data_IF_866955246929
#
_entry.id   IF_866955246929
#
_cell.length_a   1.000
_cell.length_b   1.000
_cell.length_c   1.000
_cell.angle_alpha   90.00
_cell.angle_beta   90.00
_cell.angle_gamma   90.00
#
_symmetry.space_group_name_H-M   'P 1'
#
loop_
_entity.id
_entity.type
_entity.pdbx_description
1 polymer ?
#
# COMPACT_ATOMS: atom_id res chain seq x y z
N UNK A 1 0.35 4.41 -14.35
CA UNK A 1 -1.42 4.30 -13.97
C UNK A 1 -1.71 5.75 -13.04
N UNK A 2 -2.85 6.40 -12.87
CA UNK A 2 -3.18 7.04 -12.31
C UNK A 2 -3.85 6.41 -11.39
N UNK A 3 -3.65 7.37 -10.27
CA UNK A 3 -3.65 6.77 -8.66
C UNK A 3 -5.60 7.63 -8.64
N UNK A 4 -5.73 8.90 -9.61
CA UNK A 4 -6.67 9.23 -9.26
C UNK A 4 -8.37 8.89 -10.07
N UNK A 5 -7.70 7.48 -11.07
CA UNK A 5 -8.80 7.10 -11.84
C UNK A 5 -9.58 5.82 -11.30
N UNK A 6 -8.77 5.23 -10.39
CA UNK A 6 -9.62 3.61 -9.34
C UNK A 6 -10.75 4.25 -8.39
N UNK A 7 -11.19 3.50 -9.31
CA UNK A 7 -13.14 3.70 -8.98
C UNK A 7 -13.72 2.12 -7.64
N UNK A 8 -13.12 1.11 -9.00
CA UNK A 8 -14.02 -0.26 -8.38
C UNK A 8 -13.17 -1.00 -7.86
N UNK A 9 -11.84 -1.07 -8.20
CA UNK A 9 -11.15 -2.44 -7.20
C UNK A 9 -9.73 -1.85 -7.39
N UNK A 10 -9.67 -2.13 -5.66
CA UNK A 10 -7.97 -1.56 -5.31
C UNK A 10 -7.36 -2.55 -4.86
N UNK A 11 -5.93 -2.67 -4.43
CA UNK A 11 -5.48 -3.40 -3.32
C UNK A 11 -3.96 -2.59 -3.18
N UNK A 12 -3.92 -2.23 -1.54
CA UNK A 12 -2.94 -1.36 -1.17
C UNK A 12 -2.25 -2.67 0.07
N UNK A 13 -0.89 -2.13 -0.25
CA UNK A 13 0.02 -3.25 0.77
C UNK A 13 1.08 -2.71 0.60
N UNK A 14 1.70 -2.69 1.99
CA UNK A 14 2.84 -2.40 2.49
C UNK A 14 3.78 -3.00 4.08
N UNK A 15 4.73 -3.10 4.36
CA UNK A 15 5.46 -3.76 5.13
C UNK A 15 5.10 -2.20 6.22
N UNK A 16 5.12 -2.56 7.72
CA UNK A 16 5.60 -2.15 8.83
C UNK A 16 6.09 -2.21 9.91
N UNK A 17 6.60 -1.53 10.17
CA UNK A 17 6.95 -1.53 12.11
C UNK A 17 6.55 -0.20 12.59
N UNK A 18 5.99 -0.46 13.73
CA UNK A 18 5.51 1.02 14.93
C UNK A 18 7.03 0.55 15.39
N UNK A 19 6.97 2.07 15.63
CA UNK A 19 8.06 2.38 17.01
C UNK A 19 6.89 2.89 17.88
N UNK A 20 6.23 3.95 17.44
CA UNK A 20 5.15 4.40 18.67
C UNK A 20 3.72 4.64 18.10
N UNK A 21 2.60 4.36 18.85
CA UNK A 21 1.47 5.01 18.92
C UNK A 21 1.18 6.16 19.59
N UNK A 22 1.25 7.90 19.67
CA UNK A 22 1.81 8.64 19.90
C UNK A 22 0.60 10.02 19.21
N UNK A 23 -0.03 9.59 18.37
CA UNK A 23 -1.56 10.57 18.01
C UNK A 23 -2.70 9.72 17.44
N UNK A 24 -3.67 10.03 18.11
CA UNK A 24 -5.09 9.94 17.70
C UNK A 24 -5.39 9.33 15.98
N UNK A 25 -4.01 9.59 15.40
CA UNK A 25 -4.64 9.20 13.85
C UNK A 25 -3.28 9.45 13.46
N UNK A 26 -2.66 8.24 12.74
CA UNK A 26 -1.35 7.89 12.36
C UNK A 26 -1.58 7.01 11.20
N UNK A 27 -1.36 7.93 9.47
CA UNK A 27 -1.04 7.42 8.08
C UNK A 27 -0.43 6.44 7.56
N UNK A 28 -0.57 5.86 6.91
CA UNK A 28 0.52 4.32 6.62
C UNK A 28 0.32 5.02 5.31
N UNK A 29 -0.48 4.33 4.39
CA UNK A 29 -0.29 5.09 2.90
C UNK A 29 -2.03 5.50 2.71
N UNK A 30 -1.88 6.58 1.82
CA UNK A 30 -3.38 7.06 2.10
C UNK A 30 -3.53 8.12 0.54
N UNK A 31 -4.75 8.10 0.16
CA UNK A 31 -5.25 8.99 -0.81
C UNK A 31 -5.99 10.31 -0.57
N UNK A 32 -5.83 10.38 1.12
CA UNK A 32 -6.20 11.22 1.59
C UNK A 32 -7.90 10.84 2.19
N UNK A 33 -8.79 11.88 3.36
CA UNK A 33 -9.63 11.05 4.50
C UNK A 33 -11.21 11.51 3.15
N UNK A 34 -11.03 11.67 1.62
CA UNK A 34 -12.11 11.30 0.93
C UNK A 34 -12.25 10.42 -0.08
N UNK A 35 -10.71 9.57 0.10
CA UNK A 35 -10.52 8.66 -0.92
C UNK A 35 -10.28 7.30 -0.30
N UNK A 36 -9.00 6.53 -0.25
CA UNK A 36 -8.79 5.25 0.81
C UNK A 36 -7.55 5.49 1.30
N UNK A 37 -7.56 4.69 2.17
CA UNK A 37 -6.14 4.92 3.12
C UNK A 37 -6.47 3.26 3.93
N UNK A 38 -5.12 3.16 3.86
CA UNK A 38 -4.38 2.46 5.39
C UNK A 38 -4.21 3.39 6.50
N UNK A 39 -4.65 2.87 7.92
CA UNK A 39 -3.91 3.90 8.68
C UNK A 39 -4.36 3.03 9.75
N UNK A 40 -3.88 3.86 11.20
CA UNK A 40 -4.31 3.89 12.29
C UNK A 40 -5.00 4.59 12.70
N UNK A 41 -6.29 4.69 13.82
CA UNK A 41 -7.71 5.28 13.69
C UNK A 41 -8.04 5.44 15.44
N UNK A 42 -8.18 6.82 16.07
CA UNK A 42 -8.43 6.49 17.07
C UNK A 42 -7.57 6.23 18.35
N UNK A 43 -7.71 5.82 19.64
CA UNK A 43 -6.70 5.37 20.83
C UNK A 43 -6.51 4.03 20.64
N UNK A 44 -6.83 3.28 19.65
CA UNK A 44 -7.08 1.52 19.85
C UNK A 44 -5.43 0.99 18.96
N UNK A 45 -4.88 0.33 19.25
CA UNK A 45 -3.61 -0.41 18.58
C UNK A 45 -4.19 -0.74 17.20
N UNK A 46 -5.26 -1.18 17.01
CA UNK A 46 -5.77 -1.65 15.37
C UNK A 46 -5.50 -0.70 14.18
N UNK A 47 -5.05 -1.12 13.47
CA UNK A 47 -5.26 -0.87 11.72
C UNK A 47 -6.14 -0.66 11.27
N UNK A 48 -6.79 0.14 10.41
CA UNK A 48 -7.62 0.15 9.39
C UNK A 48 -7.85 0.15 8.08
N UNK A 49 -8.55 -0.08 6.78
CA UNK A 49 -8.66 0.11 5.71
C UNK A 49 -9.90 0.65 5.33
N UNK A 50 -9.89 1.58 4.91
CA UNK A 50 -11.14 2.39 4.16
C UNK A 50 -11.41 2.91 2.75
N UNK A 51 -11.90 2.79 1.75
CA UNK A 51 -12.33 3.41 1.00
C UNK A 51 -13.50 4.16 1.21
N UNK A 52 -13.49 5.43 1.05
CA UNK A 52 -14.80 6.24 0.71
C UNK A 52 -15.45 5.79 -0.58
N UNK A 53 -16.84 5.92 -0.46
CA UNK A 53 -18.01 6.22 -1.64
C UNK A 53 -18.73 5.03 -1.76
N UNK A 54 -18.02 3.74 -1.33
CA UNK A 54 -18.97 2.78 -1.36
C UNK A 54 -19.72 2.54 0.24
N UNK A 55 -20.95 2.17 -0.01
CA UNK A 55 -22.45 1.92 1.04
C UNK A 55 -22.59 0.14 1.59
N UNK A 56 -22.20 0.07 2.73
CA UNK A 56 -22.54 0.92 3.70
C UNK A 56 -20.56 1.61 3.71
N UNK A 57 -20.85 2.91 4.88
CA UNK A 57 -19.56 3.62 4.70
C UNK A 57 -18.38 2.14 5.37
N UNK A 58 -17.39 2.32 4.44
CA UNK A 58 -16.35 0.90 4.96
C UNK A 58 -15.43 1.78 5.55
N UNK A 59 -15.37 0.35 6.76
CA UNK A 59 -14.37 0.51 7.75
C UNK A 59 -14.58 -0.67 8.36
N UNK A 60 -12.86 -0.98 8.10
CA UNK A 60 -12.50 -2.65 8.14
C UNK A 60 -11.17 -2.45 9.28
N UNK A 61 -11.65 -2.82 10.29
CA UNK A 61 -10.84 -2.89 11.51
C UNK A 61 -9.86 -4.23 11.92
N UNK A 62 -8.50 -4.20 12.08
CA UNK A 62 -7.30 -5.01 12.50
C UNK A 62 -8.14 -5.65 13.93
N UNK A 63 -7.81 -6.90 14.13
CA UNK A 63 -7.76 -7.63 15.55
C UNK A 63 -6.37 -7.88 15.98
N UNK A 64 -5.53 -8.50 14.66
CA UNK A 64 -4.39 -8.30 15.19
C UNK A 64 -3.62 -7.45 15.75
N UNK A 65 -2.83 -7.45 17.01
CA UNK A 65 -1.58 -6.54 17.44
C UNK A 65 -0.72 -6.54 16.43
N UNK A 66 -0.07 -5.10 16.12
CA UNK A 66 1.17 -4.61 15.08
C UNK A 66 2.00 -3.63 15.87
N UNK A 67 1.38 -3.32 17.23
CA UNK A 67 2.51 -2.75 17.61
C UNK A 67 3.18 -3.74 19.02
N UNK A 68 4.11 -4.19 18.83
CA UNK A 68 5.09 -5.18 19.33
C UNK A 68 6.35 -4.92 18.61
N UNK A 69 6.92 -3.92 18.17
CA UNK A 69 8.46 -3.63 17.70
C UNK A 69 8.28 -4.82 16.22
N UNK A 70 8.05 -5.65 15.97
CA UNK A 70 8.53 -6.51 14.37
C UNK A 70 7.79 -5.78 13.54
N UNK A 71 8.26 -6.46 11.99
CA UNK A 71 7.09 -5.85 10.91
C UNK A 71 6.44 -6.79 10.89
N UNK A 72 5.28 -6.27 10.31
CA UNK A 72 4.12 -6.96 9.51
C UNK A 72 3.61 -6.58 8.29
N UNK A 73 3.18 -7.32 7.66
CA UNK A 73 2.68 -7.02 6.17
C UNK A 73 1.33 -6.66 6.45
N UNK A 74 0.97 -5.82 5.76
CA UNK A 74 -0.51 -5.13 5.38
C UNK A 74 -1.42 -5.44 4.78
N UNK A 75 -2.44 -5.88 3.86
CA UNK A 75 -2.85 -5.43 2.91
C UNK A 75 -4.56 -5.04 2.84
N UNK A 76 -4.92 -4.24 2.18
CA UNK A 76 -6.24 -3.67 1.91
C UNK A 76 -6.81 -3.86 0.93
N UNK A 77 -7.30 -4.92 0.61
CA UNK A 77 -8.19 -4.82 -1.00
C UNK A 77 -9.77 -4.34 -0.45
N UNK A 78 -10.09 -3.79 -2.04
CA UNK A 78 -11.85 -3.68 -2.16
C UNK A 78 -11.92 -4.59 -3.50
N UNK A 79 -13.19 -5.13 -3.82
CA UNK A 79 -13.24 -6.13 -5.18
C UNK A 79 -14.60 -5.52 -5.76
N UNK A 80 -15.30 -4.36 -5.18
CA UNK A 80 -16.10 -3.72 -5.57
C UNK A 80 -17.23 -4.41 -4.96
N UNK A 81 -17.52 -5.09 -4.21
CA UNK A 81 -18.46 -6.34 -3.02
C UNK A 81 -18.77 -6.31 -1.90
N UNK A 82 -17.09 -6.44 -1.71
CA UNK A 82 -16.19 -6.60 -0.70
C UNK A 82 -14.80 -6.52 -0.11
N UNK A 83 -14.62 -5.48 0.92
CA UNK A 83 -13.24 -5.14 1.57
C UNK A 83 -12.74 -5.93 2.62
N UNK A 84 -11.43 -5.92 2.37
CA UNK A 84 -11.07 -6.84 3.58
C UNK A 84 -9.52 -6.23 3.78
N UNK A 85 -9.08 -6.88 4.75
CA UNK A 85 -7.98 -6.22 5.51
C UNK A 85 -6.99 -7.73 6.37
N UNK A 86 -6.01 -7.35 5.78
CA UNK A 86 -5.39 -8.64 5.84
C UNK A 86 -4.19 -8.37 6.89
N UNK A 87 -3.83 -9.00 7.94
CA UNK A 87 -1.76 -8.70 8.52
C UNK A 87 -1.59 -9.98 8.29
N UNK A 88 -0.10 -10.06 8.29
CA UNK A 88 0.75 -10.83 8.30
C UNK A 88 0.08 -12.22 7.27
N UNK A 89 -0.56 -11.89 5.95
CA UNK A 89 -0.84 -13.03 5.02
C UNK A 89 -2.73 -13.48 5.59
N UNK A 90 -3.54 -13.10 6.62
CA UNK A 90 -4.26 -13.97 7.12
C UNK A 90 -5.51 -12.56 7.04
N UNK A 91 -6.02 -13.10 6.58
CA UNK A 91 -7.51 -12.45 6.60
C UNK A 91 -7.99 -11.81 8.23
N UNK A 92 -8.23 -11.02 8.48
CA UNK A 92 -8.64 -10.02 9.80
C UNK A 92 -9.43 -9.16 10.31
N UNK A 93 -9.67 -8.96 9.15
CA UNK A 93 -11.34 -8.59 8.78
C UNK A 93 -11.84 -8.26 7.22
N UNK A 94 -13.62 -7.85 7.71
CA UNK A 94 -14.16 -8.07 6.22
C UNK A 94 -15.12 -7.34 6.12
N UNK A 95 -15.77 -6.68 5.32
CA UNK A 95 -17.21 -6.07 5.42
C UNK A 95 -17.30 -6.05 3.82
N UNK A 96 -19.20 -6.41 3.56
CA UNK A 96 -19.45 -5.98 2.29
C UNK A 96 -20.00 -4.88 2.32
N UNK A 97 -19.43 -4.33 1.14
CA UNK A 97 -20.04 -2.75 0.86
C UNK A 97 -19.73 -2.59 -0.78
N UNK A 98 -20.25 -2.04 -1.34
CA UNK A 98 -20.82 -2.01 -2.76
C UNK A 98 -20.55 -0.62 -3.13
N UNK A 99 -20.43 0.14 -4.56
CA UNK A 99 -20.06 1.04 -4.70
C UNK A 99 -18.43 1.43 -5.27
N UNK A 100 -18.52 2.89 -6.15
CA UNK A 100 -17.16 3.24 -6.80
C UNK A 100 -16.76 4.04 -5.26
N UNK A 101 -15.51 4.13 -5.51
CA UNK A 101 -14.39 4.49 -4.25
C UNK A 101 -14.76 6.40 -4.92
N UNK A 102 -14.10 6.83 -4.43
CA UNK A 102 -14.54 8.05 -4.08
C UNK A 102 -13.42 8.91 -5.23
N UNK A 103 -13.53 9.56 -5.75
CA UNK A 103 -12.33 10.42 -6.57
C UNK A 103 -11.85 11.78 -5.91
N UNK A 104 -10.59 11.64 -5.61
CA UNK A 104 -10.20 13.39 -5.61
C UNK A 104 -9.25 13.72 -6.44
N UNK A 105 -8.29 14.81 -6.24
CA UNK A 105 -7.17 15.54 -6.61
C UNK A 105 -6.07 15.34 -5.82
N UNK A 106 -6.19 14.78 -3.78
CA UNK A 106 -4.77 14.85 -3.38
C UNK A 106 -3.99 13.85 -3.78
N UNK A 107 -2.58 13.81 -3.55
CA UNK A 107 -1.80 12.93 -3.85
C UNK A 107 -1.86 11.76 -2.98
N UNK A 108 -1.14 10.58 -3.48
CA UNK A 108 -0.82 9.34 -2.31
C UNK A 108 0.35 9.57 -1.73
N UNK A 109 0.04 9.70 -0.55
CA UNK A 109 1.12 9.94 0.68
C UNK A 109 1.46 8.45 1.64
N UNK A 110 2.91 8.29 1.82
CA UNK A 110 3.22 6.80 2.41
C UNK A 110 3.46 8.49 3.84
N UNK A 111 3.47 7.21 4.62
CA UNK A 111 3.89 8.08 5.90
C UNK A 111 3.10 9.42 6.77
N UNK A 112 2.05 9.61 5.68
CA UNK A 112 1.44 10.74 5.97
C UNK A 112 0.28 10.99 5.38
N UNK A 113 -1.06 11.94 5.37
CA UNK A 113 -1.76 12.42 4.78
C UNK A 113 -1.98 13.81 4.16
N UNK A 114 -2.38 14.11 3.03
CA UNK A 114 -2.45 15.44 2.21
C UNK A 114 -3.32 16.22 2.44
N UNK A 115 -4.06 15.61 3.04
CA UNK A 115 -5.53 16.49 4.08
C UNK A 115 -5.43 16.53 5.15
N UNK A 116 -4.82 15.98 5.65
CA UNK A 116 -4.25 16.32 7.07
C UNK A 116 -3.32 16.16 7.45
N UNK A 117 -2.10 17.17 7.86
CA UNK A 117 -0.38 16.90 7.65
C UNK A 117 -0.20 16.83 9.15
N UNK A 118 -0.83 16.74 10.66
CA UNK A 118 -0.42 16.13 11.36
C UNK A 118 -1.02 14.50 11.73
N UNK A 119 -1.23 13.90 10.98
CA UNK A 119 -1.51 13.00 11.12
C UNK A 119 -0.17 11.76 10.48
N UNK A 120 0.71 11.98 10.72
CA UNK A 120 2.39 11.17 10.16
C UNK A 120 2.21 9.37 11.17
N UNK A 121 2.90 8.84 10.27
CA UNK A 121 3.35 7.80 10.93
C UNK A 121 4.33 7.85 11.91
N UNK A 122 4.82 6.93 12.80
CA UNK A 122 5.57 7.08 13.53
C UNK A 122 5.89 5.52 13.83
N UNK A 123 7.09 5.14 12.90
CA UNK A 123 7.67 3.80 12.54
C UNK A 123 8.06 3.81 10.92
N UNK A 124 8.80 2.85 11.12
CA UNK A 124 9.31 1.59 9.55
C UNK A 124 8.04 2.04 8.62
N UNK A 125 8.14 1.73 7.00
CA UNK A 125 7.09 1.34 6.38
C UNK A 125 8.16 1.05 5.19
N UNK A 126 7.94 -0.17 4.45
CA UNK A 126 8.83 -0.65 3.11
C UNK A 126 7.78 -1.29 2.32
N UNK A 127 8.26 -2.13 1.06
CA UNK A 127 7.56 -2.51 0.41
C UNK A 127 5.96 -2.23 -0.36
N UNK A 128 6.03 -0.55 -0.55
CA UNK A 128 4.62 -0.14 -0.55
C UNK A 128 3.93 -0.60 -1.86
N UNK A 129 2.99 -1.64 -1.94
CA UNK A 129 2.51 -1.78 -3.84
C UNK A 129 0.68 -1.03 -3.59
N UNK A 130 0.78 -0.65 -4.42
CA UNK A 130 -0.75 -0.53 -5.38
C UNK A 130 -1.13 -0.77 -6.20
N UNK A 131 -2.03 -1.42 -6.52
CA UNK A 131 -3.20 -2.60 -7.29
C UNK A 131 -4.79 -2.15 -7.69
N UNK A 132 -5.06 -1.82 -9.15
CA UNK A 132 -6.10 -1.59 -9.59
C UNK A 132 -7.15 -2.67 -9.74
N UNK A 133 -6.36 -4.05 -9.05
CA UNK A 133 -7.52 -4.90 -8.66
C UNK A 133 -7.57 -5.41 -7.00
N UNK A 134 -8.58 -6.03 -6.54
CA UNK A 134 -8.57 -7.05 -5.66
C UNK A 134 -7.42 -7.95 -5.93
N UNK A 135 -6.59 -8.40 -5.08
CA UNK A 135 -5.56 -9.68 -4.88
C UNK A 135 -6.48 -10.50 -4.10
N UNK A 136 -6.78 -11.97 -4.65
CA UNK A 136 -6.98 -12.91 -3.50
C UNK A 136 -5.67 -13.30 -2.51
N UNK A 137 -6.26 -13.99 -1.60
CA UNK A 137 -5.71 -14.68 -0.63
C UNK A 137 -4.80 -15.18 -0.38
N UNK A 138 -4.48 -15.80 -1.35
CA UNK A 138 -3.16 -16.65 -1.71
C UNK A 138 -2.02 -15.76 -2.33
N UNK A 139 -2.39 -14.53 -3.19
CA UNK A 139 -1.35 -13.72 -3.64
C UNK A 139 -1.06 -12.76 -2.64
N UNK A 140 -1.85 -12.34 -1.85
CA UNK A 140 -1.56 -11.84 -0.52
C UNK A 140 -0.97 -12.17 0.40
N UNK A 141 -1.25 -13.83 0.51
CA UNK A 141 -0.27 -14.44 1.51
C UNK A 141 1.55 -14.44 0.70
N UNK A 142 1.03 -14.50 -0.90
CA UNK A 142 2.95 -14.54 -1.04
C UNK A 142 3.29 -13.12 -1.22
N UNK A 143 2.75 -11.82 -1.45
CA UNK A 143 3.23 -10.76 -0.28
C UNK A 143 3.49 -10.25 1.03
N UNK A 144 3.13 -11.51 1.89
CA UNK A 144 3.45 -11.59 3.41
C UNK A 144 4.48 -12.45 3.51
N UNK A 145 5.00 -13.41 3.01
CA UNK A 145 6.20 -13.80 2.70
C UNK A 145 7.38 -13.56 2.33
N UNK A 146 7.53 -12.61 1.89
CA UNK A 146 8.63 -11.65 1.58
C UNK A 146 8.92 -11.07 2.44
N UNK A 147 9.39 -11.21 3.74
CA UNK A 147 9.90 -10.35 4.53
C UNK A 147 10.74 -8.91 4.36
N UNK A 148 10.68 -8.11 4.88
CA UNK A 148 11.55 -6.65 4.99
C UNK A 148 13.16 -7.12 5.40
N UNK A 149 13.49 -8.33 6.23
CA UNK A 149 14.28 -9.07 7.19
C UNK A 149 15.43 -9.85 6.67
N UNK A 150 15.19 -10.60 5.71
CA UNK A 150 16.30 -11.38 5.40
C UNK A 150 17.21 -11.25 4.83
N UNK A 151 17.47 -9.69 4.09
CA UNK A 151 18.46 -9.39 2.90
C UNK A 151 18.43 -9.60 1.70
N UNK A 152 17.69 -10.38 1.61
CA UNK A 152 17.12 -11.12 0.62
C UNK A 152 15.61 -10.09 -0.40
N UNK A 153 16.27 -9.16 -1.41
CA UNK A 153 15.45 -8.88 -2.19
C UNK A 153 15.72 -9.88 -3.35
N UNK A 154 15.28 -11.09 -3.05
CA UNK A 154 15.16 -11.95 -4.03
C UNK A 154 13.81 -12.72 -3.86
N UNK A 155 12.94 -12.59 -4.57
CA UNK A 155 12.22 -13.45 -5.13
C UNK A 155 12.87 -13.97 -6.58
N UNK A 156 13.28 -15.00 -6.57
CA UNK A 156 13.90 -15.41 -7.79
C UNK A 156 13.04 -15.33 -8.79
N UNK A 157 12.51 -14.74 -9.84
CA UNK A 157 12.10 -14.90 -10.89
C UNK A 157 13.47 -15.99 -11.71
N UNK A 158 12.93 -17.25 -11.95
CA UNK A 158 13.94 -17.73 -13.08
C UNK A 158 14.75 -17.18 -13.80
N UNK A 159 15.80 -16.67 -13.63
CA UNK A 159 16.77 -16.27 -14.97
C UNK A 159 16.13 -15.83 -16.42
N UNK A 160 16.32 -14.71 -16.39
CA UNK A 160 17.00 -14.07 -17.16
C UNK A 160 17.14 -12.68 -17.13
N UNK A 161 17.74 -11.80 -16.37
CA UNK A 161 17.43 -10.16 -17.25
C UNK A 161 17.85 -9.94 -17.88
N UNK A 162 16.44 -10.18 -19.12
CA UNK A 162 16.57 -9.34 -20.62
C UNK A 162 15.72 -7.74 -20.51
N UNK A 163 16.60 -6.76 -20.52
CA UNK A 163 16.26 -5.49 -20.81
C UNK A 163 15.04 -5.72 -22.03
N UNK A 164 14.55 -6.67 -22.55
CA UNK A 164 13.38 -6.44 -23.48
C UNK A 164 12.26 -6.79 -23.07
N UNK A 165 11.11 -5.88 -22.64
CA UNK A 165 10.07 -5.21 -22.76
C UNK A 165 9.07 -6.59 -21.90
N UNK A 166 9.32 -6.65 -20.59
CA UNK A 166 8.08 -7.65 -20.39
C UNK A 166 6.84 -7.10 -20.06
N UNK A 167 6.97 -5.81 -20.33
CA UNK A 167 5.59 -5.20 -20.34
C UNK A 167 4.83 -5.61 -21.32
N UNK A 168 3.65 -6.11 -21.45
CA UNK A 168 2.83 -5.52 -23.16
C UNK A 168 2.79 -4.58 -23.85
N UNK A 169 3.08 -4.34 -25.12
CA UNK A 169 2.81 -3.26 -25.61
C UNK A 169 1.61 -2.62 -25.19
N UNK A 170 1.51 -1.70 -24.59
CA UNK A 170 0.32 -0.64 -23.88
C UNK A 170 0.00 -0.64 -22.68
N UNK A 171 0.99 -1.51 -21.74
CA UNK A 171 0.79 -1.78 -20.66
C UNK A 171 0.30 -0.43 -19.33
N UNK A 172 0.78 0.55 -19.75
CA UNK A 172 0.87 2.27 -18.85
C UNK A 172 1.43 1.36 -17.55
N UNK A 173 2.22 0.51 -16.95
CA UNK A 173 2.93 -0.22 -16.31
C UNK A 173 3.96 1.27 -15.94
N UNK A 174 4.73 1.40 -15.27
CA UNK A 174 5.88 2.04 -14.70
C UNK A 174 6.06 1.42 -12.93
N UNK A 175 7.03 0.72 -13.13
CA UNK A 175 6.95 0.12 -11.21
C UNK A 175 8.05 1.15 -10.77
N UNK A 176 8.34 0.77 -9.51
CA UNK A 176 9.60 2.12 -8.88
C UNK A 176 10.88 1.38 -8.91
N UNK A 177 11.08 0.10 -9.36
CA UNK A 177 12.49 -0.66 -9.21
C UNK A 177 12.73 0.17 -11.03
N UNK A 178 12.32 0.47 -11.76
CA UNK A 178 12.18 1.56 -13.39
C UNK A 178 13.06 2.12 -12.65
N UNK A 179 12.16 3.10 -12.11
CA UNK A 179 12.05 4.45 -11.64
C UNK A 179 13.69 4.97 -10.76
N UNK A 180 13.74 3.78 -9.62
CA UNK A 180 14.95 3.66 -8.97
C UNK A 180 16.38 3.21 -9.91
N UNK A 181 16.33 2.60 -10.88
CA UNK A 181 17.53 2.08 -11.75
C UNK A 181 18.09 3.63 -12.52
N UNK A 182 16.94 4.23 -12.90
CA UNK A 182 16.96 5.02 -13.76
C UNK A 182 17.36 6.19 -13.12
N UNK A 183 17.34 6.55 -11.94
CA UNK A 183 17.81 7.45 -10.93
C UNK A 183 19.20 7.42 -10.29
N UNK A 184 19.09 6.50 -10.08
CA UNK A 184 20.81 5.70 -9.74
C UNK A 184 21.56 5.97 -11.12
N UNK A 185 21.34 5.26 -12.58
CA UNK A 185 22.06 5.49 -13.70
C UNK A 185 22.55 7.35 -13.93
N UNK A 186 21.04 8.02 -13.58
CA UNK A 186 21.42 9.64 -13.90
C UNK A 186 22.39 10.19 -12.76
N UNK A 187 22.47 9.86 -11.50
CA UNK A 187 23.45 10.35 -10.51
C UNK A 187 24.47 9.51 -10.90
N UNK A 188 24.69 8.23 -11.58
CA UNK A 188 26.12 8.17 -11.38
C UNK A 188 26.89 8.55 -12.59
N UNK A 189 26.02 9.25 -13.51
CA UNK A 189 26.49 9.53 -14.87
C UNK A 189 26.54 11.25 -15.11
N UNK A 190 28.09 11.76 -14.75
CA UNK A 190 28.44 13.42 -14.85
C UNK A 190 27.77 13.97 -16.30
N UNK A 191 26.32 14.20 -16.00
CA UNK A 191 25.58 15.29 -16.70
C UNK A 191 25.66 16.24 -15.80
N UNK A 192 26.41 16.72 -15.35
CA UNK A 192 26.27 18.79 -14.51
C UNK A 192 27.74 18.83 -16.20
N UNK A 193 27.26 20.32 -16.82
CA UNK A 193 28.36 20.58 -17.77
C UNK A 193 29.01 21.56 -16.77
N UNK A 194 30.07 21.53 -16.79
CA UNK A 194 31.02 22.94 -16.38
C UNK A 194 30.99 24.07 -17.29
#
# INVERSE_FOLDING_TARGET
>A
MKFDTITDKITVAAWIRVDLFDKNYQAIVTKGDSSWRIARDGTGDDIQWRCNGPTPSLEVVSQANVNDGQWHHLAGTYDGANARLFVDGVLNGSMATTGAISKNTAPVYISGNSEKASRLWNGSIDDVRIYNRALTEAEVRLLADTTPGDGKLYVPIGSSAELYNEEPVNSRSVNLRDFAELADQWLSMQFWPQ
#
